data_IF_421460085393
#
_entry.id   IF_421460085393
#
_cell.length_a   1.000
_cell.length_b   1.000
_cell.length_c   1.000
_cell.angle_alpha   90.00
_cell.angle_beta   90.00
_cell.angle_gamma   90.00
#
_symmetry.space_group_name_H-M   'P 1'
#
loop_
_entity.id
_entity.type
_entity.pdbx_description
1 polymer ?
#
# COMPACT_ATOMS: atom_id res chain seq x y z
N UNK A 1 41.20 -48.11 1.09
CA UNK A 1 41.34 -49.05 2.26
C UNK A 1 40.88 -48.36 3.72
N UNK A 2 40.64 -49.21 4.80
CA UNK A 2 40.13 -48.22 5.91
C UNK A 2 41.02 -47.50 6.33
N UNK A 3 40.87 -46.63 7.51
CA UNK A 3 39.57 -46.83 8.46
C UNK A 3 40.02 -45.86 9.39
N UNK A 4 38.44 -45.20 10.04
CA UNK A 4 38.56 -44.58 11.66
C UNK A 4 39.04 -43.05 12.13
N UNK A 5 39.00 -42.21 12.72
CA UNK A 5 37.80 -42.37 13.86
C UNK A 5 37.03 -40.87 14.36
N UNK A 6 36.88 -40.22 15.01
CA UNK A 6 36.03 -40.75 16.31
C UNK A 6 34.82 -40.15 16.91
N UNK A 7 33.62 -40.56 17.69
CA UNK A 7 32.28 -39.55 17.99
C UNK A 7 32.34 -39.50 19.17
N UNK A 8 31.87 -38.74 20.09
CA UNK A 8 30.35 -38.89 21.13
C UNK A 8 29.75 -37.23 20.65
N UNK A 9 28.42 -37.46 20.60
CA UNK A 9 27.27 -38.35 21.48
C UNK A 9 26.81 -36.77 22.54
N UNK A 10 25.79 -36.78 23.07
CA UNK A 10 24.82 -35.95 24.34
C UNK A 10 24.85 -34.51 23.55
N UNK A 11 23.90 -33.64 24.59
CA UNK A 11 22.74 -34.00 24.83
C UNK A 11 21.55 -34.00 23.68
N UNK A 12 20.68 -35.00 24.73
CA UNK A 12 19.02 -34.20 24.51
C UNK A 12 18.84 -33.94 25.70
N UNK A 13 17.70 -32.93 26.02
CA UNK A 13 16.82 -32.50 27.28
C UNK A 13 15.77 -32.95 26.89
N UNK A 14 15.09 -33.18 27.75
CA UNK A 14 13.44 -33.79 27.54
C UNK A 14 12.95 -33.48 28.35
N UNK A 15 11.22 -33.30 28.32
CA UNK A 15 10.14 -33.58 29.14
C UNK A 15 9.59 -32.25 30.13
N UNK A 16 8.57 -31.75 29.80
CA UNK A 16 7.60 -31.88 30.68
C UNK A 16 6.22 -31.82 30.19
N UNK A 17 5.12 -32.38 29.90
CA UNK A 17 4.15 -32.63 31.40
C UNK A 17 3.56 -31.72 31.45
N UNK A 18 2.17 -32.07 31.79
CA UNK A 18 1.30 -32.47 31.50
C UNK A 18 -0.27 -32.15 32.36
N UNK A 19 -1.13 -31.73 31.73
CA UNK A 19 -3.01 -32.16 31.91
C UNK A 19 -3.39 -30.92 32.73
N UNK A 20 -4.38 -30.94 32.55
CA UNK A 20 -5.70 -30.38 33.68
C UNK A 20 -5.94 -28.86 33.69
N UNK A 21 -6.90 -28.28 33.61
CA UNK A 21 -7.26 -26.84 33.94
C UNK A 21 -8.56 -26.33 33.72
N UNK A 22 -9.67 -26.39 34.28
CA UNK A 22 -11.32 -26.53 33.93
C UNK A 22 -11.75 -25.27 34.76
N UNK A 23 -12.57 -24.54 34.38
CA UNK A 23 -12.93 -23.24 34.38
C UNK A 23 -13.46 -22.23 34.06
N UNK A 24 -14.13 -21.43 32.83
CA UNK A 24 -15.77 -21.10 33.29
C UNK A 24 -15.67 -19.30 33.90
N UNK A 25 -16.82 -19.14 32.86
CA UNK A 25 -17.80 -18.05 32.73
C UNK A 25 -17.49 -16.82 33.57
N UNK A 26 -17.27 -15.58 32.76
CA UNK A 26 -17.66 -14.12 32.98
C UNK A 26 -18.03 -13.52 31.86
N UNK A 27 -18.84 -13.15 31.16
CA UNK A 27 -20.22 -12.56 31.89
C UNK A 27 -20.37 -10.73 31.34
N UNK A 28 -21.21 -10.24 30.48
CA UNK A 28 -21.30 -8.78 30.30
C UNK A 28 -21.17 -7.72 30.64
N UNK A 29 -20.61 -6.52 30.58
CA UNK A 29 -21.57 -5.72 30.41
C UNK A 29 -21.39 -4.31 29.02
N UNK A 30 -22.80 -3.88 29.20
CA UNK A 30 -22.88 -3.09 27.50
C UNK A 30 -22.77 -1.50 28.83
N UNK A 31 -21.87 -0.46 27.56
CA UNK A 31 -21.83 0.51 28.65
C UNK A 31 -22.56 1.79 27.22
N UNK A 32 -24.37 2.13 27.61
CA UNK A 32 -24.63 2.57 26.52
C UNK A 32 -25.85 3.76 27.69
N UNK A 33 -25.43 4.62 26.88
CA UNK A 33 -26.43 6.11 28.00
C UNK A 33 -25.23 7.42 27.56
N UNK A 34 -26.13 8.58 27.21
CA UNK A 34 -28.12 8.18 27.66
C UNK A 34 -28.58 9.77 26.75
N UNK A 35 -30.21 9.87 27.09
CA UNK A 35 -30.51 10.82 26.56
C UNK A 35 -31.00 11.66 27.36
N UNK A 36 -31.39 13.11 26.87
CA UNK A 36 -32.53 14.06 27.76
C UNK A 36 -32.76 14.68 26.35
N UNK A 37 -34.20 15.01 26.43
CA UNK A 37 -34.64 16.17 25.29
C UNK A 37 -35.81 17.05 26.42
N UNK A 38 -35.38 18.42 25.82
CA UNK A 38 -36.40 19.29 26.47
C UNK A 38 -37.28 20.30 25.40
N UNK A 39 -38.34 20.62 25.42
CA UNK A 39 -39.23 20.91 24.61
C UNK A 39 -39.23 22.61 24.72
N UNK A 40 -39.09 22.88 24.02
CA UNK A 40 -40.22 24.47 22.58
C UNK A 40 -39.72 25.89 23.48
N UNK A 41 -39.26 25.97 22.88
CA UNK A 41 -39.50 28.16 22.75
C UNK A 41 -39.42 28.45 20.84
N UNK A 42 -40.29 29.25 20.67
CA UNK A 42 -40.98 29.48 19.10
C UNK A 42 -40.62 30.89 18.84
N UNK A 43 -39.45 30.87 17.42
CA UNK A 43 -39.52 32.00 16.62
C UNK A 43 -38.00 33.22 17.08
N UNK A 44 -37.82 33.66 16.31
CA UNK A 44 -37.34 33.94 14.99
C UNK A 44 -36.19 34.25 14.03
N UNK A 45 -36.17 34.45 13.16
CA UNK A 45 -35.31 34.92 12.36
C UNK A 45 -33.98 34.90 12.21
N UNK A 46 -32.74 34.32 11.84
CA UNK A 46 -31.44 35.04 11.25
C UNK A 46 -30.70 34.24 10.44
N UNK A 47 -30.27 33.97 9.31
CA UNK A 47 -29.51 33.27 8.82
C UNK A 47 -27.89 33.09 8.97
N UNK A 48 -27.36 31.98 9.64
CA UNK A 48 -26.14 31.98 10.15
C UNK A 48 -25.34 31.49 8.46
N UNK A 49 -24.95 32.90 7.64
CA UNK A 49 -24.21 32.74 6.94
C UNK A 49 -22.66 33.13 7.62
N UNK A 50 -22.04 31.90 8.21
CA UNK A 50 -20.55 31.13 8.36
C UNK A 50 -20.38 29.69 7.84
N UNK A 51 -19.55 29.61 7.08
CA UNK A 51 -19.24 28.85 6.41
C UNK A 51 -18.65 27.95 7.26
N UNK A 52 -19.33 26.54 7.55
CA UNK A 52 -18.80 25.31 8.07
C UNK A 52 -17.25 25.18 7.29
N UNK A 53 -15.95 26.15 7.83
CA UNK A 53 -14.68 25.73 7.66
C UNK A 53 -14.61 24.10 8.29
N UNK A 54 -14.63 23.32 7.23
CA UNK A 54 -14.22 21.70 7.41
C UNK A 54 -12.78 21.56 7.67
N UNK A 55 -12.29 22.80 8.84
CA UNK A 55 -11.13 21.91 9.17
C UNK A 55 -10.93 20.59 9.76
N UNK A 56 -11.69 19.49 9.07
CA UNK A 56 -10.78 17.86 9.10
C UNK A 56 -9.38 18.64 9.60
N UNK A 57 -9.41 18.16 10.97
CA UNK A 57 -8.21 17.86 11.45
C UNK A 57 -6.87 17.34 10.89
N UNK A 58 -6.18 17.65 9.61
CA UNK A 58 -5.24 16.86 8.86
C UNK A 58 -3.85 17.08 10.29
N UNK A 59 -3.81 16.11 10.32
CA UNK A 59 -3.00 15.71 11.45
C UNK A 59 -1.69 16.40 11.25
N UNK A 60 -0.40 16.84 11.53
CA UNK A 60 0.86 17.64 11.32
C UNK A 60 1.50 16.64 10.57
N UNK A 61 2.26 17.07 9.19
CA UNK A 61 3.11 16.62 8.47
C UNK A 61 4.51 15.93 8.93
N UNK A 62 5.10 14.79 8.91
CA UNK A 62 5.60 14.64 9.83
C UNK A 62 7.27 14.76 9.11
N UNK A 63 8.86 14.33 9.24
CA UNK A 63 9.37 14.12 8.36
C UNK A 63 9.63 13.78 6.93
N UNK A 64 8.42 12.69 6.52
CA UNK A 64 8.82 12.99 5.16
C UNK A 64 8.02 13.69 4.27
N UNK A 65 7.43 15.20 5.05
CA UNK A 65 6.27 15.94 4.46
C UNK A 65 4.58 15.13 4.32
N UNK A 66 4.44 14.09 4.18
CA UNK A 66 2.99 13.39 4.77
C UNK A 66 2.45 13.77 6.01
N UNK A 67 1.45 13.49 5.81
CA UNK A 67 0.31 13.46 7.28
C UNK A 67 0.18 12.07 7.34
N UNK A 68 -0.23 11.23 8.56
CA UNK A 68 -0.94 9.88 8.45
C UNK A 68 -1.73 9.87 8.09
N UNK A 69 -2.68 10.25 7.49
CA UNK A 69 -3.70 10.41 6.66
C UNK A 69 -3.42 10.29 5.33
N UNK A 70 -2.48 10.96 4.56
CA UNK A 70 -1.86 11.01 3.22
C UNK A 70 -0.97 9.29 3.10
N UNK A 71 -0.34 9.16 4.28
CA UNK A 71 0.27 7.96 4.49
C UNK A 71 -0.51 7.01 3.72
N UNK A 72 -1.67 6.77 5.27
CA UNK A 72 -2.68 5.63 5.27
C UNK A 72 -3.33 5.63 3.36
N UNK A 73 -3.81 7.22 2.79
CA UNK A 73 -4.48 6.92 1.70
C UNK A 73 -3.51 6.06 0.28
N UNK A 74 -2.17 6.59 0.27
CA UNK A 74 -1.33 6.23 -0.64
C UNK A 74 -1.10 4.76 -0.05
N UNK A 75 -1.16 4.22 1.14
CA UNK A 75 -1.46 2.38 1.09
C UNK A 75 -2.13 1.94 0.65
N UNK A 76 -3.08 2.27 1.24
CA UNK A 76 -4.40 2.10 0.90
C UNK A 76 -4.54 1.96 -1.12
N UNK A 77 -4.33 2.97 -1.92
CA UNK A 77 -3.95 2.92 -3.24
C UNK A 77 -3.35 2.08 -3.57
N UNK A 78 -1.82 1.97 -2.97
CA UNK A 78 -0.51 0.89 -3.95
C UNK A 78 -1.28 -0.45 -3.74
N UNK A 79 -1.95 -0.75 -2.28
CA UNK A 79 -2.54 -2.03 -1.76
C UNK A 79 -3.59 -2.49 -2.63
N UNK A 80 -5.18 -1.53 -3.56
CA UNK A 80 -6.09 -1.66 -4.30
C UNK A 80 -5.36 -1.86 -5.43
N UNK A 81 -4.37 -1.15 -5.70
CA UNK A 81 -3.75 -1.30 -7.29
C UNK A 81 -3.38 -2.55 -7.33
N UNK A 82 -2.56 -3.17 -6.44
CA UNK A 82 -1.65 -4.36 -6.92
C UNK A 82 -2.25 -5.61 -6.23
N UNK A 83 -3.16 -5.60 -5.28
CA UNK A 83 -3.68 -6.81 -4.58
C UNK A 83 -4.73 -7.31 -6.27
N UNK A 84 -4.31 -8.87 -6.23
CA UNK A 84 -4.85 -9.46 -7.16
C UNK A 84 -6.53 -10.05 -6.81
N UNK A 85 -6.81 -9.53 -5.49
CA UNK A 85 -8.54 -9.63 -5.57
C UNK A 85 -8.90 -8.45 -5.81
N UNK A 86 -8.59 -7.47 -6.19
CA UNK A 86 -9.51 -6.18 -6.93
C UNK A 86 -9.69 -6.58 -8.49
N UNK A 87 -10.78 -6.16 -8.81
CA UNK A 87 -11.35 -6.43 -9.98
C UNK A 87 -10.64 -5.40 -10.29
N UNK A 88 -10.74 -4.82 -12.15
CA UNK A 88 -10.01 -4.18 -13.04
C UNK A 88 -10.98 -2.76 -12.92
N UNK A 89 -12.39 -2.54 -12.57
CA UNK A 89 -13.03 -1.38 -12.50
C UNK A 89 -12.10 -0.82 -10.40
N UNK A 90 -12.30 -1.29 -9.53
CA UNK A 90 -11.63 -0.93 -8.54
C UNK A 90 -10.09 -0.79 -8.95
N UNK A 91 -9.35 -1.10 -9.32
CA UNK A 91 -7.69 -1.07 -9.99
C UNK A 91 -8.18 0.23 -10.63
N UNK A 92 -8.75 0.86 -11.74
CA UNK A 92 -8.78 1.92 -12.08
C UNK A 92 -9.55 3.44 -11.60
N UNK A 93 -10.02 2.87 -10.12
CA UNK A 93 -10.45 3.77 -8.83
C UNK A 93 -9.40 5.10 -8.71
N UNK A 94 -8.08 4.14 -8.95
CA UNK A 94 -6.72 4.20 -7.60
C UNK A 94 -5.40 4.44 -8.82
N UNK A 95 -5.81 4.07 -10.11
CA UNK A 95 -4.30 5.00 -11.40
C UNK A 95 -4.98 6.26 -11.73
N UNK A 96 -3.80 7.22 -11.64
CA UNK A 96 -3.44 8.42 -12.65
C UNK A 96 -3.95 7.75 -14.34
N UNK A 97 -4.54 8.67 -14.93
CA UNK A 97 -5.40 8.12 -16.23
C UNK A 97 -5.91 7.15 -16.61
N UNK A 98 -7.01 6.66 -16.02
CA UNK A 98 -7.10 5.59 -16.06
C UNK A 98 -7.71 5.23 -17.80
N UNK A 99 -8.59 5.87 -18.22
CA UNK A 99 -9.02 5.53 -19.59
C UNK A 99 -7.92 5.31 -20.50
N UNK A 100 -7.04 5.70 -20.04
CA UNK A 100 -5.33 5.30 -20.68
C UNK A 100 -4.74 4.12 -20.77
N UNK A 101 -5.24 3.85 -19.07
CA UNK A 101 -4.49 2.22 -18.91
C UNK A 101 -6.04 1.29 -18.68
N UNK A 102 -7.11 1.54 -19.25
CA UNK A 102 -8.61 0.49 -18.91
C UNK A 102 -8.20 -0.43 -19.83
N UNK A 103 -7.49 -0.54 -20.75
CA UNK A 103 -7.47 -2.29 -21.73
C UNK A 103 -6.31 -3.17 -20.83
N UNK A 104 -5.20 -2.15 -20.60
CA UNK A 104 -3.78 -2.85 -20.12
C UNK A 104 -4.53 -3.73 -18.81
N UNK A 105 -5.04 -2.99 -17.90
CA UNK A 105 -6.09 -3.17 -17.00
C UNK A 105 -6.40 -4.28 -16.77
N UNK A 106 -7.51 -4.35 -17.66
CA UNK A 106 -8.92 -5.39 -17.87
C UNK A 106 -7.85 -6.71 -18.36
N UNK A 107 -6.88 -6.23 -19.15
CA UNK A 107 -6.26 -7.42 -19.69
C UNK A 107 -5.07 -8.50 -18.39
N UNK A 108 -4.46 -7.53 -17.89
CA UNK A 108 -3.74 -8.60 -15.93
C UNK A 108 -4.72 -8.66 -15.33
N UNK A 109 -6.06 -7.66 -15.07
CA UNK A 109 -6.70 -8.66 -14.16
C UNK A 109 -7.59 -9.74 -14.74
N UNK A 110 -7.58 -10.05 -16.17
CA UNK A 110 -8.21 -11.59 -15.89
C UNK A 110 -7.01 -12.10 -16.33
N UNK A 111 -5.59 -12.14 -15.98
CA UNK A 111 -4.38 -12.90 -16.03
C UNK A 111 -4.59 -13.87 -14.59
N UNK A 112 -4.28 -15.24 -14.16
CA UNK A 112 -3.96 -16.09 -13.34
C UNK A 112 -2.63 -15.75 -12.40
N UNK A 113 -1.66 -14.68 -13.19
CA UNK A 113 -0.39 -13.87 -12.36
C UNK A 113 -1.18 -13.00 -11.40
N UNK A 114 -2.36 -12.58 -11.24
CA UNK A 114 -2.74 -11.17 -11.06
C UNK A 114 -3.22 -12.00 -9.46
N UNK A 115 -3.96 -13.20 -9.52
CA UNK A 115 -4.80 -13.77 -8.43
C UNK A 115 -4.08 -13.29 -7.23
N UNK A 116 -2.51 -14.24 -7.33
CA UNK A 116 -2.01 -14.48 -5.38
C UNK A 116 -0.90 -13.07 -5.76
N UNK A 117 -0.98 -12.18 -6.69
CA UNK A 117 0.03 -10.70 -6.00
C UNK A 117 -0.54 -9.94 -5.24
N UNK A 118 0.69 -9.17 -4.65
CA UNK A 118 -0.19 -8.02 -3.34
C UNK A 118 1.43 -7.00 -3.21
N UNK A 119 1.28 -5.93 -2.89
CA UNK A 119 2.00 -4.98 -2.47
C UNK A 119 2.62 -4.92 -0.74
N UNK A 120 3.64 -4.82 -0.93
CA UNK A 120 3.99 -4.13 1.26
C UNK A 120 4.61 -2.84 0.94
N UNK A 121 3.90 -1.66 1.18
CA UNK A 121 4.61 -0.09 1.15
C UNK A 121 5.63 -0.24 1.96
N UNK A 122 6.51 0.26 1.91
CA UNK A 122 7.57 0.59 2.66
C UNK A 122 7.78 2.29 2.84
N UNK A 123 8.37 2.85 2.39
CA UNK A 123 9.14 4.66 2.86
C UNK A 123 8.47 5.34 1.79
N UNK A 124 8.36 6.67 2.46
CA UNK A 124 7.30 7.73 1.58
C UNK A 124 7.82 8.81 1.97
N UNK A 125 7.88 9.90 0.64
CA UNK A 125 8.03 10.94 0.93
C UNK A 125 7.09 12.04 -0.24
N UNK A 126 6.88 13.56 0.38
CA UNK A 126 6.68 14.46 -0.31
C UNK A 126 7.51 14.98 -1.31
N UNK A 127 7.60 14.61 -2.45
CA UNK A 127 8.49 15.26 -3.80
C UNK A 127 8.03 16.47 -4.23
N UNK A 128 6.91 16.67 -4.22
CA UNK A 128 6.09 18.23 -4.42
C UNK A 128 4.74 18.04 -3.65
N UNK A 129 3.91 19.51 -3.98
CA UNK A 129 2.57 19.39 -3.44
C UNK A 129 1.94 18.33 -4.40
N UNK A 130 1.08 17.77 -3.93
CA UNK A 130 0.31 16.51 -4.84
C UNK A 130 1.24 15.11 -5.00
N UNK A 131 2.27 15.05 -4.71
CA UNK A 131 3.39 14.14 -5.43
C UNK A 131 4.54 13.44 -4.31
N UNK A 132 3.86 12.10 -3.85
CA UNK A 132 4.82 11.35 -3.23
C UNK A 132 5.97 10.44 -3.80
N UNK A 133 7.04 10.14 -3.59
CA UNK A 133 8.19 9.05 -3.97
C UNK A 133 7.39 7.72 -2.60
N UNK A 134 7.60 6.61 -3.62
CA UNK A 134 6.91 5.87 -2.72
C UNK A 134 8.25 3.94 -2.74
N UNK A 135 8.39 3.81 -1.87
CA UNK A 135 8.99 2.54 -1.94
C UNK A 135 8.35 1.65 -1.82
N UNK A 136 7.74 0.23 -2.52
CA UNK A 136 7.26 -0.65 -2.65
C UNK A 136 7.70 -2.11 -3.04
N UNK A 137 7.43 -3.32 -2.31
CA UNK A 137 7.58 -4.92 -3.01
C UNK A 137 6.62 -5.35 -3.18
N UNK A 138 6.51 -5.66 -4.90
CA UNK A 138 5.58 -6.76 -5.07
C UNK A 138 5.73 -7.86 -4.57
N UNK A 139 4.50 -8.76 -4.09
CA UNK A 139 4.84 -9.84 -3.52
C UNK A 139 3.65 -10.85 -4.37
N UNK A 140 4.32 -12.26 -4.90
CA UNK A 140 3.95 -13.03 -5.19
C UNK A 140 3.11 -14.07 -4.00
N UNK A 141 2.50 -14.91 -3.78
CA UNK A 141 2.00 -15.99 -2.96
C UNK A 141 2.85 -15.67 -1.65
N UNK A 142 2.42 -14.47 -1.14
CA UNK A 142 3.32 -14.05 0.11
C UNK A 142 5.16 -13.93 -0.05
N UNK A 143 5.60 -13.92 -1.28
CA UNK A 143 7.11 -14.21 -1.14
C UNK A 143 7.16 -12.85 -2.15
N UNK A 144 8.45 -11.81 -1.54
CA UNK A 144 8.96 -11.15 -2.24
C UNK A 144 9.35 -11.51 -3.93
N UNK A 145 8.72 -10.82 -4.75
CA UNK A 145 9.17 -10.67 -6.25
C UNK A 145 9.95 -10.12 -6.64
N UNK A 146 9.67 -8.52 -6.37
CA UNK A 146 10.15 -7.56 -6.90
C UNK A 146 10.35 -6.53 -5.93
N UNK A 147 11.60 -6.56 -4.82
CA UNK A 147 11.63 -6.00 -3.68
C UNK A 147 12.36 -4.24 -4.10
N UNK A 148 12.24 -3.44 -3.29
CA UNK A 148 12.88 -2.10 -2.89
C UNK A 148 12.50 -1.40 -4.58
N UNK A 149 11.16 -1.67 -5.01
CA UNK A 149 10.60 -0.79 -6.28
C UNK A 149 10.40 0.77 -6.25
N UNK A 150 11.35 1.47 -6.66
CA UNK A 150 10.40 3.20 -6.17
C UNK A 150 9.65 3.36 -7.61
N UNK A 151 8.48 4.12 -6.91
CA UNK A 151 7.39 4.31 -7.82
C UNK A 151 6.82 5.94 -6.77
N UNK A 152 5.78 6.62 -7.10
CA UNK A 152 5.40 7.76 -7.26
C UNK A 152 3.62 7.40 -6.58
N UNK A 153 2.99 8.08 -5.86
CA UNK A 153 1.88 8.09 -5.78
C UNK A 153 1.32 9.91 -6.63
N UNK A 154 0.56 10.75 -6.91
CA UNK A 154 -0.23 11.62 -7.02
C UNK A 154 -1.37 11.77 -6.77
N UNK A 155 -1.39 12.99 -6.02
CA UNK A 155 -3.16 13.36 -5.62
C UNK A 155 -3.86 13.88 -6.57
N UNK A 156 -5.44 13.55 -6.78
CA UNK A 156 -5.77 13.88 -8.18
C UNK A 156 -7.37 14.18 -7.18
N UNK A 157 -8.06 15.15 -7.48
CA UNK A 157 -9.29 15.62 -7.08
C UNK A 157 -9.35 15.21 -5.30
N UNK A 158 -8.19 15.02 -4.50
CA UNK A 158 -8.48 15.45 -3.20
C UNK A 158 -8.01 13.96 -3.26
N UNK A 159 -8.00 12.73 -3.78
CA UNK A 159 -7.86 11.53 -3.69
C UNK A 159 -5.97 10.87 -4.17
N UNK A 160 -5.33 10.51 -3.31
CA UNK A 160 -4.48 9.92 -3.47
C UNK A 160 -4.48 8.56 -4.35
N UNK A 161 -3.29 8.55 -5.35
CA UNK A 161 -3.62 7.44 -6.72
C UNK A 161 -2.13 6.97 -6.98
N UNK A 162 -1.98 5.51 -7.09
CA UNK A 162 -0.64 5.12 -7.78
C UNK A 162 -0.45 6.12 -9.39
N UNK A 163 0.94 6.58 -9.64
CA UNK A 163 0.83 7.53 -10.83
C UNK A 163 1.06 6.69 -12.01
N UNK A 164 0.88 6.88 -13.01
CA UNK A 164 0.88 7.01 -14.12
C UNK A 164 2.10 6.08 -14.80
N UNK A 165 3.35 7.33 -14.40
CA UNK A 165 4.31 6.31 -14.18
C UNK A 165 4.90 5.53 -13.68
N UNK A 166 4.66 4.83 -12.73
CA UNK A 166 4.68 3.69 -11.37
C UNK A 166 4.30 3.11 -12.39
N UNK A 167 3.01 2.77 -13.13
CA UNK A 167 2.44 1.74 -13.26
C UNK A 167 3.09 1.51 -15.20
N UNK A 168 3.80 2.43 -15.81
CA UNK A 168 4.36 2.32 -16.66
C UNK A 168 6.16 1.69 -16.40
N UNK A 169 6.56 2.14 -15.42
CA UNK A 169 7.72 1.38 -15.32
C UNK A 169 7.97 0.00 -14.96
N UNK A 170 6.85 -0.47 -14.56
CA UNK A 170 6.38 -1.80 -14.26
C UNK A 170 6.41 -2.64 -15.38
N UNK A 171 4.74 -1.95 -16.23
CA UNK A 171 4.84 -2.25 -17.62
C UNK A 171 6.08 -2.35 -18.78
N UNK A 172 6.92 -1.64 -18.47
CA UNK A 172 8.19 -1.39 -19.29
C UNK A 172 9.15 -2.53 -18.72
N UNK A 173 9.12 -2.62 -17.54
CA UNK A 173 9.71 -4.19 -17.22
C UNK A 173 8.98 -5.71 -17.72
N UNK A 174 7.70 -6.08 -17.60
CA UNK A 174 7.16 -7.06 -18.04
C UNK A 174 7.19 -7.24 -19.59
N UNK A 175 7.24 -5.90 -20.17
CA UNK A 175 7.77 -6.23 -21.62
C UNK A 175 9.43 -5.89 -22.18
N UNK A 176 10.13 -6.38 -21.14
CA UNK A 176 11.49 -7.14 -21.42
C UNK A 176 12.35 -5.60 -21.71
N UNK A 177 11.67 -4.64 -21.18
CA UNK A 177 12.82 -3.08 -20.77
C UNK A 177 11.95 -2.31 -22.37
N UNK A 178 11.43 -2.55 -22.82
CA UNK A 178 10.55 -1.95 -24.33
C UNK A 178 9.23 -1.27 -23.53
N UNK A 179 8.67 0.07 -23.26
CA UNK A 179 7.76 0.87 -23.11
C UNK A 179 6.61 0.26 -23.59
N UNK A 180 5.57 0.33 -23.29
CA UNK A 180 4.32 0.12 -24.18
C UNK A 180 3.94 1.52 -24.89
N UNK A 181 3.11 1.40 -25.52
CA UNK A 181 2.68 2.69 -26.57
C UNK A 181 2.13 3.34 -25.41
N UNK A 182 0.61 3.32 -24.55
CA UNK A 182 0.01 4.00 -23.68
C UNK A 182 1.23 4.66 -23.01
N UNK A 183 3.24 4.71 -22.71
CA UNK A 183 3.98 4.81 -21.74
C UNK A 183 4.94 5.94 -22.54
N UNK A 184 4.87 5.71 -23.82
CA UNK A 184 5.67 6.36 -24.85
C UNK A 184 5.59 7.96 -24.79
N UNK A 185 4.28 8.27 -24.42
CA UNK A 185 4.01 9.58 -24.17
C UNK A 185 5.01 9.99 -22.54
N UNK A 186 5.23 9.58 -22.40
CA UNK A 186 6.00 10.13 -20.70
C UNK A 186 7.54 10.29 -21.01
N UNK A 187 7.98 10.97 -21.75
CA UNK A 187 9.24 11.62 -21.73
C UNK A 187 9.88 12.01 -20.80
N UNK A 188 10.13 11.62 -19.79
CA UNK A 188 11.02 11.90 -18.31
C UNK A 188 11.58 10.41 -18.04
N UNK A 189 13.01 10.63 -18.19
CA UNK A 189 13.83 9.61 -17.70
C UNK A 189 14.49 8.94 -16.63
N UNK A 190 14.01 7.84 -16.55
CA UNK A 190 13.81 7.08 -15.49
C UNK A 190 15.36 6.96 -14.23
N UNK A 191 15.19 7.74 -13.66
CA UNK A 191 16.67 7.62 -12.44
C UNK A 191 17.04 6.46 -12.14
N UNK A 192 17.66 5.83 -12.61
CA UNK A 192 17.65 4.35 -12.29
C UNK A 192 19.12 3.45 -12.67
N UNK A 193 20.17 4.17 -13.11
CA UNK A 193 20.97 3.69 -14.10
C UNK A 193 22.67 3.65 -13.02
N UNK A 194 23.08 3.42 -12.21
CA UNK A 194 24.07 2.74 -10.83
C UNK A 194 25.04 2.32 -11.97
N UNK A 195 25.11 1.78 -13.05
CA UNK A 195 26.30 1.04 -13.66
C UNK A 195 27.73 1.16 -12.65
N UNK A 196 27.69 -0.24 -12.49
CA UNK A 196 29.19 -0.35 -11.54
C UNK A 196 30.47 -0.13 -12.63
N UNK A 197 31.53 1.18 -12.39
CA UNK A 197 32.62 1.60 -13.08
C UNK A 197 33.39 0.12 -12.60
N UNK A 198 33.87 -0.43 -13.78
CA UNK A 198 34.63 -0.79 -14.20
C UNK A 198 36.24 -0.68 -14.19
N UNK A 199 37.45 -0.60 -12.75
CA UNK A 199 38.32 -0.13 -12.31
C UNK A 199 39.34 -0.48 -13.87
N UNK A 200 40.10 0.09 -14.51
CA UNK A 200 41.30 -0.59 -15.32
C UNK A 200 42.44 -0.30 -14.49
N UNK A 201 43.00 -1.38 -14.59
CA UNK A 201 44.47 -1.72 -14.51
C UNK A 201 44.99 -3.00 -15.56
#
# INVERSE_FOLDING_TARGET
MSNFCIRPRGTAVRSAGAAIGLCAVVVLTAAGCGSSGDSGSTAESSPPTTAAEHTTGAGAADSSGLTPQEQSDITSAYETFFSGKSDAQTKLGVIEDPDRFAKTINAQSSSGLAESTSVTVGQMSLVSPGRASVVYTILMDDKPVLPDQTGYAVEVDGKWKVSASSFCGLLTLENGGTPPAECAAQGGAPAGTGAPATPTS
#
